data_IF_603354421796
#
_entry.id   IF_603354421796
#
_cell.length_a   1.000
_cell.length_b   1.000
_cell.length_c   1.000
_cell.angle_alpha   90.00
_cell.angle_beta   90.00
_cell.angle_gamma   90.00
#
_symmetry.space_group_name_H-M   'P 1'
#
loop_
_entity.id
_entity.type
_entity.pdbx_description
1 polymer ?
#
# COMPACT_ATOMS: atom_id res chain seq x y z
N UNK A 1 -4.48 6.89 31.96
CA UNK A 1 -3.97 6.68 30.89
C UNK A 1 -3.30 7.33 30.27
N UNK A 2 -1.68 6.87 29.60
CA UNK A 2 -0.77 7.73 29.58
C UNK A 2 -1.15 7.95 27.58
N UNK A 3 -0.57 8.46 27.32
CA UNK A 3 -0.66 8.64 25.19
C UNK A 3 -0.08 7.33 24.53
N UNK A 4 0.97 6.72 25.25
CA UNK A 4 1.47 5.14 24.77
C UNK A 4 0.68 4.30 24.77
N UNK A 5 0.24 4.23 26.26
CA UNK A 5 -0.89 3.50 26.75
C UNK A 5 -2.54 3.35 25.82
N UNK A 6 -2.59 4.51 25.50
CA UNK A 6 -3.89 4.42 24.71
C UNK A 6 -3.87 4.32 23.30
N UNK A 7 -2.13 4.77 22.66
CA UNK A 7 -1.89 4.65 21.43
C UNK A 7 -2.18 3.08 20.96
N UNK A 8 -0.98 2.30 21.95
CA UNK A 8 -1.17 0.54 21.83
C UNK A 8 -2.46 -0.23 22.10
N UNK A 9 -2.91 0.41 23.30
CA UNK A 9 -4.00 -0.47 23.44
C UNK A 9 -5.58 -0.15 22.71
N UNK A 10 -6.44 0.80 23.38
CA UNK A 10 -7.81 1.12 22.60
C UNK A 10 -7.82 1.45 21.14
N UNK A 11 -6.71 2.57 20.60
CA UNK A 11 -6.65 3.13 19.23
C UNK A 11 -6.17 2.33 18.11
N UNK A 12 -5.33 1.81 18.55
CA UNK A 12 -4.75 0.30 17.53
C UNK A 12 -5.74 -0.51 17.61
N UNK A 13 -6.66 -1.36 18.99
CA UNK A 13 -7.82 -2.20 18.51
C UNK A 13 -8.63 -1.77 17.83
N UNK A 14 -9.35 -0.44 17.53
CA UNK A 14 -10.08 0.26 16.97
C UNK A 14 -9.91 0.08 15.53
N UNK A 15 -8.55 0.81 15.41
CA UNK A 15 -7.83 0.67 14.27
C UNK A 15 -7.99 -0.78 13.41
N UNK A 16 -7.62 -1.65 14.01
CA UNK A 16 -7.79 -2.84 13.69
C UNK A 16 -8.96 -3.70 13.46
N UNK A 17 -9.87 -3.33 13.99
CA UNK A 17 -11.85 -3.66 13.48
C UNK A 17 -12.14 -2.60 12.98
N UNK A 18 -11.43 -1.80 12.60
CA UNK A 18 -12.20 -1.07 11.61
C UNK A 18 -11.53 -1.61 10.00
N UNK A 19 -10.40 -1.53 10.08
CA UNK A 19 -9.20 -2.58 8.76
C UNK A 19 -9.77 -3.44 8.31
N UNK A 20 -10.05 -4.15 9.75
CA UNK A 20 -10.67 -6.04 9.38
C UNK A 20 -12.08 -6.16 8.70
N UNK A 21 -12.99 -5.21 8.83
CA UNK A 21 -14.24 -4.97 8.82
C UNK A 21 -14.30 -4.06 7.18
N UNK A 22 -13.73 -3.06 7.61
CA UNK A 22 -13.43 -2.43 5.96
C UNK A 22 -13.52 -3.20 4.98
N UNK A 23 -11.82 -3.95 4.73
CA UNK A 23 -11.44 -4.68 4.15
C UNK A 23 -12.34 -5.93 3.66
N UNK A 24 -12.94 -6.90 4.72
CA UNK A 24 -13.91 -7.91 4.71
C UNK A 24 -15.49 -7.33 3.51
N UNK A 25 -15.73 -5.65 4.02
CA UNK A 25 -16.57 -5.62 3.35
C UNK A 25 -16.61 -4.70 1.89
N UNK A 26 -15.17 -4.65 2.10
CA UNK A 26 -15.20 -4.26 0.10
C UNK A 26 -14.27 -4.62 -0.52
N UNK A 27 -13.84 -5.79 0.50
CA UNK A 27 -13.64 -7.47 -0.87
C UNK A 27 -14.99 -8.61 -1.03
N UNK A 28 -16.00 -8.85 -0.25
CA UNK A 28 -16.98 -9.31 0.24
C UNK A 28 -17.92 -8.56 -1.21
N UNK A 29 -18.03 -7.33 -0.99
CA UNK A 29 -18.98 -6.50 -1.77
C UNK A 29 -18.41 -6.38 -3.60
N UNK A 30 -16.85 -6.70 -3.85
CA UNK A 30 -16.56 -6.63 -5.06
C UNK A 30 -16.59 -7.85 -5.61
N UNK A 31 -16.80 -9.30 -4.74
CA UNK A 31 -16.85 -10.48 -5.05
C UNK A 31 -18.63 -10.66 -5.06
N UNK A 32 -19.32 -10.32 -4.52
CA UNK A 32 -20.67 -9.75 -4.87
C UNK A 32 -21.06 -9.58 -6.05
N UNK A 33 -20.49 -8.63 -6.40
CA UNK A 33 -20.82 -7.91 -7.69
C UNK A 33 -21.01 -8.46 -9.15
N UNK A 34 -22.37 -8.58 -9.12
CA UNK A 34 -22.63 -9.52 -9.95
C UNK A 34 -22.12 -9.07 -11.53
N UNK A 35 -21.60 -9.70 -12.26
CA UNK A 35 -21.22 -10.13 -13.61
C UNK A 35 -21.91 -10.24 -14.18
N UNK A 36 -22.02 -9.53 -15.86
CA UNK A 36 -23.07 -9.84 -17.11
C UNK A 36 -22.47 -11.20 -17.35
N UNK A 37 -23.07 -12.33 -17.27
CA UNK A 37 -23.13 -13.16 -17.83
C UNK A 37 -22.51 -13.32 -19.55
N UNK A 38 -21.33 -14.15 -19.41
CA UNK A 38 -20.92 -14.00 -20.52
C UNK A 38 -21.44 -15.25 -21.12
N UNK A 39 -22.24 -14.90 -22.38
CA UNK A 39 -22.76 -15.90 -23.51
C UNK A 39 -21.69 -16.70 -24.94
N UNK A 40 -20.76 -15.63 -24.66
CA UNK A 40 -19.61 -16.09 -25.99
C UNK A 40 -19.12 -17.52 -25.18
N UNK A 41 -19.13 -18.58 -26.40
CA UNK A 41 -18.17 -19.79 -26.08
C UNK A 41 -16.62 -19.48 -26.29
N UNK A 42 -16.15 -20.28 -24.89
CA UNK A 42 -15.01 -19.87 -24.66
C UNK A 42 -13.75 -20.25 -25.35
N UNK A 43 -12.93 -19.20 -25.90
CA UNK A 43 -11.59 -20.01 -27.09
C UNK A 43 -10.54 -20.36 -26.46
N UNK A 44 -10.65 -19.93 -25.04
CA UNK A 44 -9.62 -20.72 -24.06
C UNK A 44 -10.15 -21.22 -22.54
N UNK A 45 -10.19 -22.43 -22.38
CA UNK A 45 -10.65 -22.78 -20.95
C UNK A 45 -9.36 -22.74 -19.93
N UNK A 46 -8.93 -22.34 -20.11
CA UNK A 46 -7.55 -22.31 -19.21
C UNK A 46 -7.66 -20.70 -18.43
N UNK A 47 -8.58 -19.96 -17.93
CA UNK A 47 -8.32 -18.82 -17.44
C UNK A 47 -7.58 -18.69 -16.89
N UNK A 48 -7.21 -19.04 -15.47
CA UNK A 48 -6.38 -18.99 -14.05
C UNK A 48 -4.97 -18.52 -15.15
N UNK A 49 -4.59 -19.20 -16.24
CA UNK A 49 -3.11 -18.68 -16.61
C UNK A 49 -3.43 -17.24 -17.33
N UNK A 50 -4.14 -16.59 -17.66
CA UNK A 50 -4.39 -15.44 -18.26
C UNK A 50 -4.46 -14.26 -16.72
N UNK A 51 -4.93 -14.68 -15.79
CA UNK A 51 -5.22 -14.11 -15.00
C UNK A 51 -3.66 -14.10 -13.67
N UNK A 52 -2.89 -14.61 -13.85
CA UNK A 52 -1.49 -14.58 -13.16
C UNK A 52 -0.52 -13.32 -14.59
N UNK A 53 -0.59 -14.49 -15.79
CA UNK A 53 -0.12 -13.56 -16.73
C UNK A 53 -0.41 -12.30 -16.77
N UNK A 54 -1.32 -11.66 -16.70
CA UNK A 54 -2.22 -10.28 -16.82
C UNK A 54 -1.22 -9.34 -15.43
N UNK A 55 -1.77 -10.34 -14.44
CA UNK A 55 -1.06 -9.48 -12.83
C UNK A 55 0.59 -9.34 -13.19
N UNK A 56 1.32 -10.13 -13.60
CA UNK A 56 2.55 -10.13 -14.04
C UNK A 56 2.82 -8.80 -15.22
N UNK A 57 2.32 -9.47 -16.15
CA UNK A 57 2.98 -7.99 -17.25
C UNK A 57 2.47 -6.76 -17.59
N UNK A 58 1.00 -6.92 -16.61
CA UNK A 58 0.85 -5.51 -16.32
C UNK A 58 0.99 -5.03 -15.46
N UNK A 59 2.51 -5.30 -14.26
CA UNK A 59 3.38 -4.63 -13.25
C UNK A 59 4.26 -3.94 -13.91
N UNK A 60 4.39 -3.72 -15.34
CA UNK A 60 5.50 -2.58 -16.22
C UNK A 60 4.86 -1.78 -17.57
N UNK A 61 4.59 -0.97 -18.05
CA UNK A 61 4.28 -0.26 -18.94
C UNK A 61 4.75 -0.75 -19.85
N UNK A 62 3.92 -0.67 -21.64
CA UNK A 62 3.94 -0.85 -22.39
C UNK A 62 5.12 0.06 -23.07
N UNK A 63 5.90 -0.11 -24.39
CA UNK A 63 6.43 0.43 -24.42
C UNK A 63 6.07 1.68 -24.97
N UNK A 64 4.89 1.81 -25.44
CA UNK A 64 4.22 2.53 -26.15
C UNK A 64 4.11 4.08 -25.10
N UNK A 65 4.27 3.50 -24.20
CA UNK A 65 3.26 4.62 -22.81
C UNK A 65 5.23 4.38 -22.15
N UNK A 66 6.10 3.97 -22.42
CA UNK A 66 7.27 3.97 -21.29
C UNK A 66 7.52 5.45 -21.00
N UNK A 67 7.57 6.44 -22.41
CA UNK A 67 8.27 7.69 -22.04
C UNK A 67 7.24 8.44 -21.09
N UNK A 68 6.18 8.48 -20.93
CA UNK A 68 5.10 9.51 -20.32
C UNK A 68 4.98 8.68 -18.52
N UNK A 69 5.08 7.30 -18.62
CA UNK A 69 4.91 6.67 -17.12
C UNK A 69 5.99 6.42 -16.49
N UNK A 70 7.42 6.08 -17.27
CA UNK A 70 8.66 5.63 -16.73
C UNK A 70 8.57 5.90 -15.51
N UNK A 71 9.27 7.74 -15.36
CA UNK A 71 9.47 8.27 -14.33
C UNK A 71 8.75 7.97 -12.78
N UNK A 72 7.03 8.22 -13.41
CA UNK A 72 6.00 7.89 -12.15
C UNK A 72 6.26 6.64 -11.44
N UNK A 73 5.78 5.43 -12.57
CA UNK A 73 6.42 3.79 -12.12
C UNK A 73 8.06 3.88 -10.93
N UNK A 74 8.96 4.07 -11.82
CA UNK A 74 10.46 4.12 -11.19
C UNK A 74 9.86 4.89 -9.91
N UNK A 75 9.91 6.01 -9.59
CA UNK A 75 9.87 6.55 -8.04
C UNK A 75 8.14 6.12 -7.27
N UNK A 76 7.16 5.29 -8.10
CA UNK A 76 6.77 4.42 -7.24
C UNK A 76 6.77 3.25 -6.90
N UNK A 77 7.80 2.59 -7.35
CA UNK A 77 8.55 1.28 -7.17
C UNK A 77 9.54 1.22 -5.69
N UNK A 78 10.05 2.60 -6.13
CA UNK A 78 11.32 3.16 -4.89
C UNK A 78 10.53 3.41 -3.90
N UNK A 79 9.72 3.85 -3.46
CA UNK A 79 8.87 4.04 -2.26
C UNK A 79 8.41 2.71 -2.24
N UNK A 80 7.91 2.24 -2.60
CA UNK A 80 6.76 0.74 -2.30
C UNK A 80 8.41 -0.41 -1.74
N UNK A 81 8.86 -0.46 -2.69
CA UNK A 81 10.04 -1.49 -2.57
C UNK A 81 10.53 -0.69 -0.48
N UNK A 82 11.12 0.57 -0.78
CA UNK A 82 11.30 1.15 0.50
C UNK A 82 10.11 0.92 1.91
N UNK A 83 9.27 1.03 2.04
CA UNK A 83 8.24 0.73 2.31
C UNK A 83 8.42 -0.53 2.74
N UNK A 84 8.33 -1.92 1.69
CA UNK A 84 8.70 -3.25 1.92
C UNK A 84 9.20 -3.31 3.26
N UNK A 85 10.79 -2.92 2.69
CA UNK A 85 11.75 -2.89 3.58
C UNK A 85 11.68 -2.65 4.80
N UNK A 86 11.01 -1.91 5.28
CA UNK A 86 10.87 -1.09 6.91
C UNK A 86 9.99 -1.95 7.40
N UNK A 87 8.76 -2.24 6.60
CA UNK A 87 7.53 -2.93 7.68
C UNK A 87 8.35 -3.92 7.74
N UNK A 88 8.57 -4.61 6.71
CA UNK A 88 8.95 -6.46 7.06
C UNK A 88 10.57 -6.61 7.66
N UNK A 89 11.50 -5.41 7.23
CA UNK A 89 12.86 -5.58 7.53
C UNK A 89 13.31 -5.15 9.26
N UNK A 90 12.28 -4.76 9.84
CA UNK A 90 12.61 -3.88 10.60
C UNK A 90 12.37 -4.32 12.63
N UNK A 91 13.37 -4.85 12.82
CA UNK A 91 12.93 -5.08 14.03
C UNK A 91 11.95 -4.95 14.77
N UNK A 92 11.67 -3.87 15.23
CA UNK A 92 10.39 -3.58 16.32
C UNK A 92 9.30 -3.48 15.25
N UNK A 93 9.30 -3.48 14.08
CA UNK A 93 8.06 -3.96 13.32
C UNK A 93 7.61 -5.91 13.12
N UNK A 94 8.97 -6.53 12.78
CA UNK A 94 8.57 -8.03 12.98
C UNK A 94 8.33 -8.14 14.31
N UNK A 95 9.25 -7.95 15.87
CA UNK A 95 8.27 -8.11 17.16
C UNK A 95 7.01 -7.93 16.95
N UNK A 96 6.22 -6.48 16.37
CA UNK A 96 4.82 -6.35 16.34
C UNK A 96 4.27 -7.57 15.57
N UNK A 97 4.40 -8.15 14.48
CA UNK A 97 3.79 -8.86 13.32
C UNK A 97 3.98 -10.16 14.43
N UNK A 98 5.17 -10.19 14.81
CA UNK A 98 4.87 -11.55 15.96
C UNK A 98 4.29 -11.52 16.90
N UNK A 99 3.61 -10.35 17.59
CA UNK A 99 2.77 -10.34 18.61
C UNK A 99 0.65 -10.57 18.23
N UNK A 100 1.09 -10.05 16.74
CA UNK A 100 -0.50 -10.26 15.89
C UNK A 100 -0.56 -11.76 15.08
N UNK A 101 0.71 -12.48 14.63
CA UNK A 101 0.26 -13.14 13.97
C UNK A 101 0.93 -14.97 14.30
N UNK A 102 1.98 -14.73 15.42
CA UNK A 102 3.04 -15.63 15.69
C UNK A 102 4.37 -15.50 15.12
N UNK A 103 4.48 -15.14 13.36
CA UNK A 103 5.10 -15.28 12.89
C UNK A 103 6.38 -14.54 12.87
N UNK A 104 7.66 -14.78 12.77
CA UNK A 104 8.81 -14.04 12.66
C UNK A 104 9.92 -14.56 11.50
N UNK A 105 10.90 -13.97 11.77
CA UNK A 105 12.13 -13.70 10.54
C UNK A 105 13.20 -12.73 10.77
N UNK A 106 14.52 -13.11 10.49
CA UNK A 106 15.90 -12.21 11.07
C UNK A 106 15.57 -11.21 10.58
N UNK A 107 15.37 -9.74 11.58
CA UNK A 107 15.98 -8.24 10.53
C UNK A 107 16.88 -7.87 10.04
N UNK A 108 16.87 -7.47 9.28
CA UNK A 108 17.77 -6.48 8.41
C UNK A 108 18.78 -5.64 9.29
N UNK A 109 19.73 -5.41 8.88
CA UNK A 109 21.13 -4.07 9.40
C UNK A 109 19.97 -2.83 9.65
N UNK A 110 20.68 -2.18 10.37
CA UNK A 110 20.18 -0.95 10.66
C UNK A 110 20.20 -0.12 9.68
N UNK A 111 20.98 0.49 9.19
CA UNK A 111 21.79 0.72 7.89
C UNK A 111 21.03 0.87 7.02
N UNK A 112 20.63 -0.46 6.34
CA UNK A 112 19.61 -0.54 5.37
C UNK A 112 18.02 -0.15 5.55
N UNK A 113 17.67 -0.41 6.52
CA UNK A 113 16.35 0.33 7.22
C UNK A 113 16.37 1.70 6.79
N UNK A 114 17.20 2.57 7.71
CA UNK A 114 17.55 4.12 8.25
C UNK A 114 17.44 4.64 6.33
N UNK A 115 18.35 4.53 5.25
CA UNK A 115 18.48 4.30 3.70
C UNK A 115 17.38 4.33 3.31
N UNK A 116 16.55 3.42 3.59
CA UNK A 116 15.44 2.89 2.72
C UNK A 116 14.23 3.81 3.58
N UNK A 117 14.11 3.98 4.33
CA UNK A 117 13.23 4.87 5.25
C UNK A 117 13.56 6.32 4.76
N UNK A 118 14.78 6.51 4.39
CA UNK A 118 14.74 8.48 4.00
C UNK A 118 14.43 8.25 2.54
N UNK A 119 15.06 7.23 1.99
CA UNK A 119 14.75 7.54 0.03
C UNK A 119 13.11 7.15 0.16
N UNK A 120 12.62 6.89 1.11
CA UNK A 120 11.04 6.27 0.63
C UNK A 120 10.29 7.37 1.32
N UNK A 121 11.10 8.67 2.47
CA UNK A 121 10.11 10.11 2.00
C UNK A 121 10.79 10.59 1.35
N UNK A 122 11.76 10.78 0.09
CA UNK A 122 12.55 11.23 -0.61
C UNK A 122 11.49 10.96 -1.81
N UNK A 123 11.31 9.87 -1.75
CA UNK A 123 10.45 10.00 -3.08
C UNK A 123 8.81 10.34 -2.78
N UNK A 124 8.27 9.81 -1.95
CA UNK A 124 6.90 10.16 -1.08
C UNK A 124 7.27 12.16 -1.53
N UNK A 125 7.94 12.26 -1.17
CA UNK A 125 8.01 13.67 -1.21
C UNK A 125 8.14 14.42 -2.97
N UNK A 126 8.51 13.57 -3.79
CA UNK A 126 8.87 13.69 -5.06
C UNK A 126 7.36 13.33 -5.71
N UNK A 127 6.99 12.93 -5.90
CA UNK A 127 5.63 12.18 -6.14
C UNK A 127 4.49 13.43 -6.08
N UNK A 128 4.73 13.76 -4.28
CA UNK A 128 3.76 15.15 -4.04
C UNK A 128 3.93 16.08 -4.94
N UNK A 129 5.29 16.65 -4.96
CA UNK A 129 5.47 17.71 -5.79
C UNK A 129 5.41 17.43 -6.88
N UNK A 130 5.35 16.55 -8.04
CA UNK A 130 5.44 16.23 -9.02
C UNK A 130 3.60 16.51 -9.19
N UNK A 131 2.76 15.65 -8.38
CA UNK A 131 1.24 15.99 -8.13
C UNK A 131 1.07 17.83 -8.24
N UNK A 132 1.31 18.20 -7.22
CA UNK A 132 0.89 20.38 -6.91
C UNK A 132 1.50 20.75 -8.32
N UNK A 133 2.49 20.26 -8.94
CA UNK A 133 3.23 21.39 -10.05
C UNK A 133 2.83 21.04 -11.45
N UNK A 134 2.55 19.88 -11.67
CA UNK A 134 1.98 19.20 -12.84
C UNK A 134 0.45 19.56 -13.10
N UNK A 135 0.37 20.46 -13.96
CA UNK A 135 -1.15 21.00 -14.20
C UNK A 135 -2.31 19.54 -14.23
N UNK A 136 -2.01 18.90 -15.20
CA UNK A 136 -2.69 17.78 -15.66
C UNK A 136 -2.92 16.89 -14.70
N UNK A 137 -1.99 16.43 -13.37
CA UNK A 137 -1.99 15.72 -12.20
C UNK A 137 -2.88 16.60 -10.90
N UNK A 138 -2.63 17.75 -11.04
CA UNK A 138 -3.21 18.65 -10.03
C UNK A 138 -4.72 18.67 -10.65
N UNK A 139 -5.40 18.35 -12.09
CA UNK A 139 -6.79 18.48 -12.21
C UNK A 139 -7.20 17.27 -11.89
N UNK A 140 -7.55 16.32 -12.07
CA UNK A 140 -7.61 14.62 -12.08
C UNK A 140 -7.53 14.39 -10.32
N UNK A 141 -6.51 15.45 -9.60
CA UNK A 141 -6.07 15.08 -8.32
C UNK A 141 -7.84 15.52 -7.18
N UNK A 142 -8.01 14.78 -6.45
CA UNK A 142 -9.25 14.78 -5.54
C UNK A 142 -8.62 14.55 -3.91
N UNK A 143 -9.36 14.63 -2.92
CA UNK A 143 -8.98 14.60 -1.81
C UNK A 143 -8.41 13.51 -0.96
N UNK A 144 -8.77 12.43 -1.42
CA UNK A 144 -8.42 10.92 -1.80
C UNK A 144 -6.48 10.85 -1.76
N UNK A 145 -6.18 11.55 -3.07
CA UNK A 145 -4.62 11.74 -3.27
C UNK A 145 -4.27 12.10 -2.02
N UNK A 146 -4.29 13.15 -1.79
CA UNK A 146 -3.82 14.00 -1.02
C UNK A 146 -3.68 13.22 0.35
N UNK A 147 -5.10 12.86 1.03
CA UNK A 147 -4.78 12.37 2.15
C UNK A 147 -4.00 10.86 2.41
N UNK A 148 -4.34 9.87 0.96
CA UNK A 148 -3.36 8.65 1.14
C UNK A 148 -2.16 9.23 1.42
N UNK A 149 -2.04 9.97 0.53
CA UNK A 149 -0.49 10.02 0.63
C UNK A 149 0.16 10.76 2.13
N UNK A 150 -0.54 11.34 2.71
CA UNK A 150 -0.61 12.14 3.69
C UNK A 150 -0.57 10.76 5.25
N UNK A 151 -1.12 9.72 5.35
CA UNK A 151 -1.18 8.86 5.94
C UNK A 151 -0.60 7.75 5.32
N UNK A 152 0.13 7.89 4.45
CA UNK A 152 1.10 6.78 4.07
C UNK A 152 2.82 7.35 4.25
N UNK A 153 2.61 8.88 4.63
CA UNK A 153 3.92 9.49 4.63
C UNK A 153 4.07 9.72 6.00
N UNK A 154 3.14 9.99 6.62
CA UNK A 154 3.32 10.04 8.56
C UNK A 154 3.59 9.03 9.43
N UNK A 155 3.42 7.59 8.95
CA UNK A 155 4.50 6.61 10.07
C UNK A 155 5.75 6.42 9.43
N UNK A 156 6.13 7.08 8.07
CA UNK A 156 7.94 6.61 7.74
C UNK A 156 8.66 8.00 9.02
N UNK A 157 7.73 8.97 8.34
CA UNK A 157 8.27 10.37 9.37
C UNK A 157 8.67 10.03 10.77
N UNK A 158 7.06 9.60 11.22
CA UNK A 158 7.17 9.34 12.78
C UNK A 158 8.07 8.27 13.63
N UNK A 159 8.31 7.44 12.39
CA UNK A 159 9.19 6.29 12.61
C UNK A 159 10.62 6.78 12.44
N UNK A 160 10.70 7.45 11.51
CA UNK A 160 12.66 8.09 11.47
C UNK A 160 12.85 8.70 12.81
N UNK A 161 11.93 9.86 13.08
CA UNK A 161 11.62 10.39 14.09
C UNK A 161 11.76 9.67 15.68
N UNK A 162 11.06 8.79 15.29
CA UNK A 162 11.61 7.67 16.74
C UNK A 162 12.54 7.21 16.96
N UNK A 163 13.11 6.31 15.86
CA UNK A 163 14.69 5.83 15.95
C UNK A 163 15.78 6.98 15.69
N UNK A 164 15.32 8.21 15.65
CA UNK A 164 16.48 9.22 15.54
C UNK A 164 16.26 9.71 16.95
N UNK A 165 15.20 9.68 17.40
CA UNK A 165 14.96 10.38 18.82
C UNK A 165 15.02 11.79 18.98
N UNK A 166 14.79 12.46 17.99
CA UNK A 166 14.60 13.68 17.22
C UNK A 166 13.24 14.95 17.72
N UNK A 167 12.90 15.24 18.19
CA UNK A 167 11.91 16.46 18.49
C UNK A 167 10.99 16.03 19.59
N UNK A 168 11.16 15.17 20.35
CA UNK A 168 10.66 14.74 21.78
C UNK A 168 10.75 13.63 22.55
N UNK A 169 10.59 13.20 23.79
CA UNK A 169 10.39 11.63 24.57
C UNK A 169 10.19 10.84 23.46
N UNK A 170 10.82 9.63 23.69
CA UNK A 170 10.33 8.29 22.13
C UNK A 170 9.47 8.06 22.86
N UNK A 171 8.69 7.88 24.57
CA UNK A 171 7.66 7.43 23.96
C UNK A 171 6.62 8.68 23.83
N UNK A 172 6.55 9.66 23.40
CA UNK A 172 5.46 10.59 23.02
C UNK A 172 5.84 10.54 21.75
N UNK A 173 7.15 10.15 21.03
CA UNK A 173 7.36 9.48 19.07
C UNK A 173 6.63 8.29 19.22
N UNK A 174 7.05 7.83 19.93
CA UNK A 174 6.48 6.06 19.62
C UNK A 174 5.08 5.75 19.78
N UNK A 175 4.31 6.98 20.57
CA UNK A 175 3.09 6.96 20.77
C UNK A 175 2.21 7.86 19.30
N UNK A 176 2.92 8.57 18.84
CA UNK A 176 2.77 9.15 17.27
C UNK A 176 2.57 8.71 16.65
N UNK A 177 3.37 7.96 16.64
CA UNK A 177 4.04 6.80 15.04
C UNK A 177 3.10 5.59 15.53
N UNK A 178 2.55 5.09 16.55
CA UNK A 178 1.89 3.85 16.43
C UNK A 178 -0.17 4.76 15.89
N UNK A 179 -0.07 6.25 16.67
CA UNK A 179 -1.53 6.87 16.28
C UNK A 179 -1.44 7.10 14.64
N UNK A 180 -0.51 7.50 14.05
CA UNK A 180 0.00 7.68 12.56
C UNK A 180 -0.57 6.14 11.59
N UNK A 181 -0.02 5.22 12.42
CA UNK A 181 -0.69 3.58 11.65
C UNK A 181 -2.13 3.12 12.06
N UNK A 182 -2.61 4.16 13.27
CA UNK A 182 -3.29 3.56 13.35
C UNK A 182 -4.63 4.25 12.88
N UNK A 183 -4.35 5.66 12.59
CA UNK A 183 -4.91 5.90 11.30
C UNK A 183 -5.05 5.73 9.71
N UNK A 184 -4.09 5.36 9.23
CA UNK A 184 -3.15 4.44 7.94
C UNK A 184 -4.15 3.88 8.21
N UNK A 185 -4.49 2.59 8.78
CA UNK A 185 -4.91 1.56 8.86
C UNK A 185 -6.77 1.71 9.06
N UNK A 186 -7.15 2.45 9.59
CA UNK A 186 -8.42 3.01 9.48
C UNK A 186 -9.29 3.30 8.40
N UNK A 187 -7.97 4.44 7.78
CA UNK A 187 -7.95 4.69 6.18
C UNK A 187 -8.26 3.61 5.47
N UNK A 188 -7.39 2.85 4.98
CA UNK A 188 -6.61 1.62 4.17
C UNK A 188 -8.15 0.96 3.50
N UNK A 189 -9.37 0.73 4.01
CA UNK A 189 -10.14 0.02 3.30
C UNK A 189 -10.83 0.92 1.91
N UNK A 190 -11.04 2.35 2.42
CA UNK A 190 -11.90 3.00 2.42
C UNK A 190 -11.03 4.03 1.28
N UNK A 191 -9.82 4.85 1.36
CA UNK A 191 -9.21 5.16 0.30
C UNK A 191 -8.44 4.94 -1.04
N UNK A 192 -7.75 5.57 -1.87
CA UNK A 192 -6.92 4.76 -3.04
C UNK A 192 -5.88 3.96 -2.43
N UNK A 193 -5.55 3.58 -1.00
CA UNK A 193 -4.85 2.36 -0.36
C UNK A 193 -5.25 0.94 -0.62
N UNK A 194 -6.51 1.14 -0.86
CA UNK A 194 -7.04 -0.58 -1.18
C UNK A 194 -6.28 -0.72 -2.73
N UNK A 195 -5.51 -0.37 -3.22
CA UNK A 195 -4.40 -1.10 -4.83
C UNK A 195 -3.82 -1.87 -3.82
N UNK A 196 -3.32 -2.04 -2.70
CA UNK A 196 -2.47 -2.54 -2.33
C UNK A 196 -3.43 -4.47 -2.62
N UNK A 197 -4.28 -4.43 -2.02
CA UNK A 197 -5.39 -5.64 -2.21
C UNK A 197 -6.09 -5.83 -3.33
N UNK A 198 -6.20 -4.37 -3.95
CA UNK A 198 -7.11 -4.85 -5.61
C UNK A 198 -6.56 -5.37 -6.53
N UNK A 199 -4.65 -4.98 -6.70
CA UNK A 199 -4.18 -4.62 -7.90
C UNK A 199 -4.25 -6.27 -8.21
N UNK A 200 -4.37 -7.40 -7.29
CA UNK A 200 -4.53 -9.28 -7.85
C UNK A 200 -5.92 -9.44 -8.39
N UNK A 201 -6.97 -8.86 -8.02
CA UNK A 201 -8.30 -9.40 -7.34
C UNK A 201 -8.63 -8.56 -8.99
N UNK A 202 -8.58 -7.16 -9.46
CA UNK A 202 -8.89 -6.78 -11.20
C UNK A 202 -7.92 -6.79 -11.69
N UNK A 203 -6.62 -7.26 -11.71
CA UNK A 203 -5.80 -7.56 -12.49
C UNK A 203 -6.33 -9.42 -12.97
N UNK A 204 -6.71 -9.89 -11.59
CA UNK A 204 -6.34 -11.42 -12.15
C UNK A 204 -7.85 -11.85 -12.78
N UNK A 205 -8.58 -10.67 -12.39
CA UNK A 205 -10.13 -11.44 -12.70
C UNK A 205 -10.04 -10.87 -14.34
N UNK A 206 -9.57 -9.35 -14.67
CA UNK A 206 -9.45 -9.00 -16.07
C UNK A 206 -8.82 -10.20 -17.05
N UNK A 207 -7.59 -10.77 -16.51
CA UNK A 207 -6.67 -11.77 -17.10
C UNK A 207 -7.33 -12.71 -17.23
N UNK A 208 -8.16 -13.21 -16.12
CA UNK A 208 -9.12 -14.19 -16.54
C UNK A 208 -10.13 -14.35 -17.96
N UNK A 209 -10.59 -13.28 -17.97
CA UNK A 209 -11.70 -12.27 -18.67
C UNK A 209 -11.20 -12.65 -20.67
N UNK A 210 -9.76 -11.73 -20.22
CA UNK A 210 -9.13 -11.82 -22.05
C UNK A 210 -9.01 -13.24 -22.02
N UNK A 211 -8.30 -14.07 -21.24
CA UNK A 211 -7.83 -15.54 -21.68
C UNK A 211 -8.98 -16.21 -22.20
N UNK A 212 -10.14 -16.02 -21.37
CA UNK A 212 -11.36 -16.90 -22.33
C UNK A 212 -11.76 -16.09 -23.83
N UNK A 213 -11.36 -15.47 -23.63
CA UNK A 213 -12.20 -14.37 -25.06
C UNK A 213 -10.95 -14.83 -26.43
N UNK A 214 -9.44 -15.24 -25.91
CA UNK A 214 -8.54 -15.40 -26.75
C UNK A 214 -7.90 -14.12 -26.97
N UNK A 215 -7.89 -12.55 -26.46
CA UNK A 215 -7.37 -11.73 -26.35
C UNK A 215 -6.41 -11.93 -25.89
N UNK A 216 -5.08 -10.81 -26.43
CA UNK A 216 -3.07 -10.76 -26.59
C UNK A 216 -3.53 -10.39 -25.00
N UNK A 217 -2.54 -10.90 -23.95
CA UNK A 217 -2.54 -10.90 -22.58
C UNK A 217 -0.76 -10.39 -22.16
#
# INVERSE_FOLDING_TARGET
>A
MDLLQFARGPALTWAFAIFVFGMTWRLVGILLLKRRPDYSEPRNTASWTGAIKLIITRSWPHREFRKRTIFGLSVGYIFHIGLAIVVFGFAPHIMFIRSLTGLDWPNLPNAVIYISGAITIAALIIVMGRRLTNPVMRLISNFDDYFSWFVTITPVVTGMLAVAHLGARYETLLAIHILSIALLLVWFPFGKLMHSALIFISRGTTGALFERKGASI
#
